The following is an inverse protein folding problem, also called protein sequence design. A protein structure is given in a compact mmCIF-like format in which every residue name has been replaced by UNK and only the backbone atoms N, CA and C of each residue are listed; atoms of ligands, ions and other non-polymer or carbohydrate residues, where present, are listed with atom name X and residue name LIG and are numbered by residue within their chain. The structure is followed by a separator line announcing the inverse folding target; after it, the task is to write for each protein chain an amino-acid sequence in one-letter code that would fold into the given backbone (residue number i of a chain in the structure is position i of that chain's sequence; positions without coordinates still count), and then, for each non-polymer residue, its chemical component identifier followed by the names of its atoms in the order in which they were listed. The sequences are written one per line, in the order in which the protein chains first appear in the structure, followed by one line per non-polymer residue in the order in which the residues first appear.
data_IF_518247079401
#
_entry.id   IF_518247079401
#
_cell.length_a   1.000
_cell.length_b   1.000
_cell.length_c   1.000
_cell.angle_alpha   90.00
_cell.angle_beta   90.00
_cell.angle_gamma   90.00
#
_symmetry.space_group_name_H-M   'P 1'
#
loop_
_entity.id
_entity.type
_entity.pdbx_description
1 polymer ?
#
# COMPACT_ATOMS: atom_id res chain seq x y z
N UNK A 1 7.36 -31.49 -27.64
CA UNK A 1 8.21 -30.72 -28.93
C UNK A 1 8.13 -29.57 -27.38
N UNK A 2 9.59 -29.42 -27.21
CA UNK A 2 10.28 -28.37 -25.90
C UNK A 2 10.59 -27.04 -26.70
N UNK A 3 10.26 -26.17 -26.26
CA UNK A 3 10.46 -24.29 -26.32
C UNK A 3 11.35 -24.25 -24.82
N UNK A 4 12.74 -24.16 -25.58
CA UNK A 4 13.50 -22.99 -24.62
C UNK A 4 13.53 -21.51 -24.73
N UNK A 5 13.57 -20.65 -23.92
CA UNK A 5 13.84 -19.43 -24.69
C UNK A 5 14.78 -18.94 -23.21
N UNK A 6 15.86 -18.42 -23.84
CA UNK A 6 16.96 -18.13 -23.13
C UNK A 6 16.77 -16.77 -22.61
N UNK A 7 17.06 -16.45 -21.37
CA UNK A 7 17.78 -15.61 -20.80
C UNK A 7 18.88 -14.26 -21.36
N UNK A 8 18.97 -13.18 -21.59
CA UNK A 8 19.75 -12.30 -21.62
C UNK A 8 20.29 -11.21 -20.67
N UNK A 9 21.41 -12.04 -20.35
CA UNK A 9 22.67 -10.83 -19.59
C UNK A 9 23.21 -9.46 -20.06
N UNK A 10 22.59 -8.40 -19.61
CA UNK A 10 23.33 -7.64 -19.78
C UNK A 10 24.22 -6.65 -19.01
N UNK A 11 25.72 -6.30 -19.68
CA UNK A 11 26.88 -6.40 -18.69
C UNK A 11 27.45 -5.36 -18.97
N UNK A 12 28.06 -4.64 -17.71
CA UNK A 12 29.06 -3.56 -17.38
C UNK A 12 29.36 -1.92 -18.20
N UNK A 13 29.67 -1.58 -17.45
CA UNK A 13 30.07 0.09 -18.25
C UNK A 13 30.75 0.63 -16.81
N UNK A 14 31.79 0.20 -16.09
CA UNK A 14 33.10 1.01 -15.23
C UNK A 14 33.61 1.76 -16.03
N UNK A 15 33.55 2.88 -15.65
CA UNK A 15 34.47 4.28 -15.99
C UNK A 15 35.23 4.95 -15.29
N UNK A 16 36.71 4.46 -14.86
CA UNK A 16 37.44 5.15 -13.83
C UNK A 16 38.30 6.50 -14.55
N UNK A 17 38.36 7.53 -13.82
CA UNK A 17 39.33 8.48 -14.67
C UNK A 17 39.69 8.91 -13.03
N UNK A 18 41.12 8.52 -13.07
CA UNK A 18 42.45 9.55 -12.50
C UNK A 18 42.89 10.74 -13.34
N UNK A 19 42.48 12.13 -12.32
CA UNK A 19 43.58 12.81 -12.93
C UNK A 19 44.19 13.42 -11.28
N UNK A 20 45.50 13.08 -11.38
CA UNK A 20 46.02 13.35 -10.17
C UNK A 20 46.56 15.24 -10.68
N UNK A 21 46.69 15.96 -10.52
CA UNK A 21 47.69 17.12 -10.08
C UNK A 21 48.35 17.44 -9.07
N UNK A 22 49.94 17.22 -8.83
CA UNK A 22 50.61 18.03 -8.05
C UNK A 22 50.84 19.42 -8.06
N UNK A 23 50.51 19.73 -6.42
CA UNK A 23 51.36 21.14 -6.48
C UNK A 23 51.96 21.09 -4.85
N UNK A 24 53.00 21.09 -4.85
CA UNK A 24 53.88 21.21 -3.44
C UNK A 24 53.67 22.65 -2.94
N UNK A 25 53.70 22.60 -1.62
CA UNK A 25 53.66 23.80 -1.30
C UNK A 25 54.62 23.49 0.28
N UNK A 26 55.87 23.97 0.50
CA UNK A 26 56.47 23.65 1.64
C UNK A 26 56.33 24.42 2.63
N UNK A 27 56.64 23.55 4.16
CA UNK A 27 56.44 23.80 5.17
C UNK A 27 56.60 25.09 6.29
N UNK A 28 55.47 24.85 7.24
CA UNK A 28 55.48 25.45 8.34
C UNK A 28 55.61 24.58 9.39
N UNK A 29 56.63 23.98 10.41
CA UNK A 29 56.67 23.48 11.60
C UNK A 29 56.18 23.53 12.96
N UNK A 30 54.94 23.10 13.06
CA UNK A 30 54.32 23.89 14.37
C UNK A 30 54.27 22.40 15.12
N UNK A 31 54.41 21.78 15.94
CA UNK A 31 54.28 20.23 16.44
C UNK A 31 52.99 20.88 17.11
N UNK A 32 52.19 20.98 16.62
CA UNK A 32 50.34 20.70 16.72
C UNK A 32 49.89 19.73 16.77
N UNK A 33 49.42 19.20 17.98
CA UNK A 33 48.80 17.97 18.57
C UNK A 33 47.38 17.57 17.43
N UNK A 34 47.53 16.77 16.31
CA UNK A 34 46.98 16.52 15.39
C UNK A 34 46.07 15.22 16.18
N UNK A 35 44.57 15.91 16.12
CA UNK A 35 43.95 15.21 16.96
C UNK A 35 43.01 14.67 15.94
N UNK A 36 43.34 13.49 15.09
CA UNK A 36 42.79 12.86 13.57
C UNK A 36 41.50 12.46 14.00
N UNK A 37 40.74 13.79 14.25
CA UNK A 37 39.00 13.23 14.67
C UNK A 37 39.02 13.61 12.70
N UNK A 38 39.13 12.16 12.30
CA UNK A 38 38.71 11.77 11.02
C UNK A 38 36.96 11.87 11.06
N UNK A 39 36.69 13.10 10.22
CA UNK A 39 34.93 13.08 10.20
C UNK A 39 34.53 11.60 8.91
N UNK A 40 34.77 10.56 9.81
CA UNK A 40 34.26 9.48 9.63
C UNK A 40 32.54 9.84 9.77
N UNK A 41 32.09 10.33 9.14
CA UNK A 41 30.31 10.64 8.78
C UNK A 41 29.93 9.26 9.13
N UNK A 42 29.46 9.89 10.43
CA UNK A 42 28.82 8.48 11.12
C UNK A 42 27.83 7.88 10.19
N UNK A 43 27.49 7.02 8.97
CA UNK A 43 26.68 6.12 8.56
C UNK A 43 25.76 6.12 9.64
N UNK A 44 24.73 6.73 9.73
CA UNK A 44 23.41 6.34 10.71
C UNK A 44 22.90 5.05 10.40
N UNK A 45 22.97 4.14 10.86
CA UNK A 45 22.70 2.70 10.42
C UNK A 45 21.12 2.89 10.38
N UNK A 46 20.76 2.27 9.16
CA UNK A 46 19.16 2.72 8.65
C UNK A 46 18.59 1.22 8.52
N UNK A 47 17.17 0.54 8.46
CA UNK A 47 17.00 -0.77 8.21
C UNK A 47 17.46 -0.99 6.83
N UNK A 48 17.13 0.02 6.10
CA UNK A 48 17.68 -0.24 4.22
C UNK A 48 19.44 -0.88 3.98
N UNK A 49 20.24 -0.40 5.14
CA UNK A 49 21.34 -0.40 4.83
C UNK A 49 21.95 -1.33 5.50
N UNK A 50 21.01 -2.21 6.31
CA UNK A 50 21.46 -3.48 6.51
C UNK A 50 21.81 -4.92 5.38
N UNK A 51 22.60 -5.45 6.03
CA UNK A 51 22.77 -6.69 4.80
C UNK A 51 21.74 -7.84 4.55
N UNK A 52 21.27 -8.36 3.52
CA UNK A 52 20.11 -8.70 3.15
C UNK A 52 19.94 -10.05 4.08
N UNK A 53 20.81 -10.59 4.76
CA UNK A 53 21.07 -12.09 5.79
C UNK A 53 20.01 -11.11 7.17
N UNK A 54 20.60 -10.49 7.31
CA UNK A 54 19.75 -9.36 8.55
C UNK A 54 18.42 -9.17 8.40
N UNK A 55 17.76 -9.12 6.51
CA UNK A 55 16.82 -8.26 6.26
C UNK A 55 15.70 -10.28 6.61
N UNK A 56 16.38 -11.41 6.21
CA UNK A 56 15.99 -12.15 6.11
C UNK A 56 15.33 -12.99 7.89
N UNK A 57 16.40 -12.70 8.68
CA UNK A 57 16.54 -12.81 9.85
C UNK A 57 15.56 -12.13 10.04
N UNK A 58 14.99 -10.83 9.89
CA UNK A 58 14.16 -10.12 10.99
C UNK A 58 12.73 -10.75 10.41
N UNK A 59 12.75 -10.68 9.04
CA UNK A 59 11.46 -11.31 8.30
C UNK A 59 11.03 -12.84 9.47
N UNK A 60 12.03 -13.22 9.49
CA UNK A 60 11.99 -15.07 9.90
C UNK A 60 10.92 -14.74 11.36
N UNK A 61 11.74 -13.77 12.47
CA UNK A 61 10.63 -13.32 13.29
C UNK A 61 9.54 -13.30 13.28
N UNK A 62 8.95 -12.14 12.29
CA UNK A 62 7.54 -11.32 12.19
C UNK A 62 6.65 -12.35 11.96
N UNK A 63 5.42 -12.43 12.52
CA UNK A 63 4.34 -12.97 12.02
C UNK A 63 3.78 -12.26 10.94
N UNK A 64 3.07 -13.10 9.83
CA UNK A 64 2.78 -12.58 8.67
C UNK A 64 2.27 -11.36 8.66
N UNK A 65 1.15 -11.15 9.59
CA UNK A 65 0.71 -9.21 9.93
C UNK A 65 1.99 -8.65 10.17
N UNK A 66 2.29 -8.33 10.39
CA UNK A 66 3.57 -7.83 10.55
C UNK A 66 4.63 -7.81 9.84
N UNK A 67 4.80 -8.96 9.72
CA UNK A 67 5.86 -8.97 7.88
C UNK A 67 5.39 -8.47 6.93
N UNK A 68 3.81 -8.13 6.82
CA UNK A 68 3.33 -7.32 5.84
C UNK A 68 3.17 -6.00 6.10
N UNK A 69 2.93 -5.56 7.23
CA UNK A 69 3.57 -4.14 7.68
C UNK A 69 4.28 -3.62 7.50
N UNK A 70 5.41 -4.51 7.81
CA UNK A 70 7.05 -3.94 7.64
C UNK A 70 7.09 -3.78 6.24
N UNK A 71 6.96 -5.20 5.25
CA UNK A 71 7.14 -4.97 4.34
C UNK A 71 6.11 -4.03 2.72
N UNK A 72 5.21 -3.82 3.60
CA UNK A 72 4.47 -2.07 3.02
C UNK A 72 5.40 -0.83 3.13
N UNK A 73 6.34 -0.77 3.97
CA UNK A 73 7.39 0.06 4.04
C UNK A 73 8.18 0.65 3.21
N UNK A 74 8.74 -0.49 2.25
CA UNK A 74 9.67 -0.36 1.13
C UNK A 74 9.61 -1.65 0.34
N UNK A 75 9.24 -0.75 -0.75
CA UNK A 75 9.50 -1.90 -2.01
C UNK A 75 10.73 -2.92 -1.72
N UNK A 76 11.74 -2.93 -1.49
CA UNK A 76 12.66 -4.64 -1.24
C UNK A 76 12.14 -5.02 -0.58
N UNK A 77 11.66 -4.75 0.98
CA UNK A 77 11.01 -5.43 2.02
C UNK A 77 10.01 -6.26 1.61
N UNK A 78 8.50 -5.66 0.73
CA UNK A 78 7.35 -6.37 0.31
C UNK A 78 8.06 -7.21 -0.58
N UNK A 79 9.02 -7.73 -1.56
CA UNK A 79 9.73 -8.60 -2.06
C UNK A 79 9.78 -9.73 -0.77
N UNK A 80 10.59 -9.42 -0.06
CA UNK A 80 11.06 -10.42 0.45
C UNK A 80 9.59 -11.03 1.76
N UNK A 81 8.99 -10.41 2.04
CA UNK A 81 8.17 -10.72 2.64
C UNK A 81 6.55 -11.21 1.82
N UNK A 82 6.68 -11.44 0.32
CA UNK A 82 5.77 -12.19 -0.45
C UNK A 82 6.71 -13.58 -1.15
N UNK A 83 7.73 -13.25 -1.04
CA UNK A 83 8.59 -14.83 -0.88
C UNK A 83 8.37 -15.73 0.36
N UNK A 84 8.33 -14.89 1.81
CA UNK A 84 8.67 -15.91 2.67
C UNK A 84 6.81 -15.78 3.59
N UNK A 85 5.98 -15.14 3.07
CA UNK A 85 4.54 -15.75 3.67
C UNK A 85 3.57 -15.39 2.29
N UNK A 86 3.82 -15.35 1.70
CA UNK A 86 2.91 -14.33 0.24
C UNK A 86 1.62 -13.51 0.24
N UNK A 87 0.25 -14.02 0.11
CA UNK A 87 -0.60 -13.25 0.78
C UNK A 87 -0.83 -13.12 1.70
N UNK A 88 -0.94 -11.94 2.32
CA UNK A 88 -2.05 -11.96 3.72
C UNK A 88 -3.09 -11.34 3.61
N UNK A 89 -4.42 -12.17 3.93
CA UNK A 89 -5.52 -11.86 4.45
C UNK A 89 -5.81 -10.48 4.76
N UNK A 90 -6.37 -9.60 4.90
CA UNK A 90 -7.13 -8.19 5.51
C UNK A 90 -7.83 -8.60 6.56
N UNK A 91 -8.50 -9.61 6.81
CA UNK A 91 -8.91 -10.46 7.94
C UNK A 91 -7.43 -10.92 9.07
N UNK A 92 -6.22 -11.08 8.25
CA UNK A 92 -5.42 -12.39 9.18
C UNK A 92 -5.44 -11.80 10.80
N UNK A 93 -5.00 -12.46 11.63
CA UNK A 93 -5.02 -11.83 13.05
C UNK A 93 -3.58 -12.10 13.34
N UNK A 94 -3.28 -11.00 13.85
CA UNK A 94 -2.24 -11.01 15.05
C UNK A 94 -2.43 -10.65 16.61
N UNK A 95 -1.04 -11.15 17.22
CA UNK A 95 -1.29 -11.14 18.60
C UNK A 95 -0.40 -10.29 18.90
N UNK A 96 -0.38 -8.75 19.81
CA UNK A 96 0.84 -8.60 20.27
C UNK A 96 0.13 -8.38 21.67
N UNK A 97 1.11 -8.35 22.45
CA UNK A 97 1.06 -8.77 24.06
C UNK A 97 -0.36 -9.47 24.60
N UNK A 98 -1.22 -8.86 24.61
CA UNK A 98 -2.52 -9.09 25.28
C UNK A 98 -3.52 -8.69 24.16
N UNK A 99 -3.53 -7.68 23.48
CA UNK A 99 -4.48 -7.49 22.03
C UNK A 99 -4.14 -8.25 20.99
N UNK A 100 -5.79 -8.95 20.38
CA UNK A 100 -5.71 -9.61 18.71
C UNK A 100 -6.36 -8.16 17.90
N UNK A 101 -5.20 -7.88 17.15
CA UNK A 101 -5.98 -7.35 16.09
C UNK A 101 -5.48 -8.00 14.50
N UNK A 102 -6.19 -7.15 13.53
CA UNK A 102 -6.23 -7.60 12.24
C UNK A 102 -5.67 -6.69 11.20
N UNK A 103 -4.92 -7.30 10.41
CA UNK A 103 -4.53 -6.57 9.25
C UNK A 103 -4.86 -5.43 8.77
N UNK A 104 -6.10 -5.51 8.70
CA UNK A 104 -6.64 -4.18 8.49
C UNK A 104 -6.76 -2.88 9.68
N UNK A 105 -6.81 -3.32 10.40
CA UNK A 105 -7.13 -2.78 11.88
C UNK A 105 -5.76 -2.10 12.10
N UNK A 106 -4.18 -2.78 11.82
CA UNK A 106 -3.38 -2.23 11.64
C UNK A 106 -2.62 -1.21 10.54
N UNK A 107 -3.42 -1.31 9.46
CA UNK A 107 -3.67 -0.49 8.04
C UNK A 107 -4.19 0.89 8.30
N UNK A 108 -5.31 1.20 9.21
CA UNK A 108 -6.60 1.58 9.16
C UNK A 108 -5.87 2.74 9.46
N UNK A 109 -4.57 3.55 10.17
CA UNK A 109 -3.89 4.79 10.37
C UNK A 109 -3.11 5.21 9.18
N UNK A 110 -3.10 4.06 8.26
CA UNK A 110 -2.80 4.18 7.43
C UNK A 110 -2.80 4.55 5.75
N UNK A 111 -4.00 4.51 5.98
CA UNK A 111 -5.14 5.05 5.18
C UNK A 111 -5.47 6.33 5.07
N UNK A 112 -5.84 6.65 3.60
CA UNK A 112 -6.52 8.11 3.76
C UNK A 112 -8.00 7.66 4.68
N UNK A 113 -8.97 8.65 5.40
CA UNK A 113 -9.59 8.65 6.28
C UNK A 113 -11.10 8.20 5.47
N UNK A 114 -11.02 8.36 4.29
CA UNK A 114 -12.55 8.28 3.39
C UNK A 114 -12.43 6.84 3.01
N UNK A 115 -11.09 6.04 3.35
CA UNK A 115 -11.55 4.74 2.93
C UNK A 115 -11.63 4.07 3.99
N UNK A 116 -12.81 3.16 3.81
CA UNK A 116 -13.13 2.39 4.65
C UNK A 116 -13.07 0.81 4.52
N UNK A 117 -12.62 -0.25 5.75
CA UNK A 117 -12.47 -1.75 5.24
C UNK A 117 -13.82 -2.12 5.31
N UNK A 118 -14.03 -3.32 4.07
CA UNK A 118 -15.16 -4.09 3.70
C UNK A 118 -15.15 -5.12 3.73
N UNK A 119 -15.30 -6.04 4.53
CA UNK A 119 -15.23 -7.45 4.82
C UNK A 119 -15.26 -8.69 3.79
N UNK A 120 -16.68 -8.38 3.45
CA UNK A 120 -16.81 -9.03 2.00
C UNK A 120 -16.08 -9.52 0.94
N UNK A 121 -15.12 -8.32 0.44
CA UNK A 121 -14.44 -8.35 -0.39
C UNK A 121 -13.29 -8.08 -0.25
N UNK A 122 -12.80 -8.09 1.00
CA UNK A 122 -11.29 -7.57 1.56
C UNK A 122 -10.70 -6.44 1.23
N UNK A 123 -11.45 -5.34 1.43
CA UNK A 123 -10.79 -4.12 0.29
C UNK A 123 -11.49 -2.97 1.42
N UNK A 124 -10.47 -1.99 1.20
CA UNK A 124 -10.47 -0.21 1.51
C UNK A 124 -11.69 0.29 0.35
N UNK A 125 -12.59 0.83 0.56
CA UNK A 125 -13.40 0.92 -0.48
C UNK A 125 -13.80 3.01 0.21
N UNK A 126 -14.16 3.44 -0.95
CA UNK A 126 -14.70 4.55 -0.12
C UNK A 126 -16.41 4.42 0.19
N UNK A 127 -16.78 5.72 1.04
CA UNK A 127 -17.92 5.01 1.87
C UNK A 127 -18.88 5.35 0.65
N UNK A 128 -19.01 6.04 -0.53
CA UNK A 128 -19.82 5.57 -1.25
C UNK A 128 -19.60 4.27 -2.16
N UNK A 129 -19.05 3.90 -2.20
CA UNK A 129 -18.71 2.25 -3.25
C UNK A 129 -18.86 1.33 -2.04
N UNK A 130 -18.23 1.25 -0.87
CA UNK A 130 -19.24 0.75 0.20
C UNK A 130 -20.17 0.70 0.09
N UNK A 131 -21.11 1.52 -0.11
CA UNK A 131 -22.84 1.48 0.29
C UNK A 131 -23.14 1.30 -1.32
N UNK A 132 -23.02 1.44 -2.31
CA UNK A 132 -23.00 0.44 -3.38
C UNK A 132 -22.66 -1.21 -3.32
N UNK A 133 -21.70 -1.39 -2.81
CA UNK A 133 -21.16 -2.89 -2.80
C UNK A 133 -22.16 -3.52 -1.85
N UNK A 134 -22.48 -2.70 -0.47
CA UNK A 134 -23.63 -3.53 0.35
C UNK A 134 -24.93 -3.74 -0.55
N UNK A 135 -25.08 -2.77 -1.21
CA UNK A 135 -26.46 -3.02 -1.95
C UNK A 135 -26.36 -3.91 -2.78
N UNK A 136 -25.51 -4.52 -3.67
CA UNK A 136 -25.08 -5.39 -4.76
C UNK A 136 -24.88 -6.53 -3.80
N UNK A 137 -24.33 -6.99 -2.75
CA UNK A 137 -24.34 -7.89 -1.76
C UNK A 137 -25.39 -8.76 -1.64
N UNK A 138 -26.43 -7.23 -0.75
CA UNK A 138 -27.81 -7.56 -0.57
C UNK A 138 -28.50 -8.42 -1.33
N UNK A 139 -28.35 -7.58 -2.59
CA UNK A 139 -28.65 -8.51 -3.72
C UNK A 139 -28.62 -9.82 -3.89
N UNK A 140 -27.13 -10.42 -4.30
CA UNK A 140 -26.88 -11.75 -4.19
C UNK A 140 -27.10 -12.45 -2.77
N UNK A 141 -26.89 -11.98 -1.59
CA UNK A 141 -27.78 -12.49 -0.10
C UNK A 141 -29.41 -12.34 0.02
N UNK A 142 -29.92 -11.65 -1.14
CA UNK A 142 -31.24 -11.54 -1.50
C UNK A 142 -31.94 -13.49 -1.14
N UNK A 143 -30.88 -14.19 -2.41
CA UNK A 143 -31.44 -15.63 -2.52
C UNK A 143 -31.85 -16.50 -1.12
N UNK A 144 -30.93 -15.88 -0.42
CA UNK A 144 -30.98 -16.75 0.88
C UNK A 144 -32.22 -15.84 1.74
N UNK A 145 -32.47 -15.09 1.98
CA UNK A 145 -33.57 -14.11 2.27
C UNK A 145 -34.86 -14.69 1.21
N UNK A 146 -35.37 -14.80 0.28
CA UNK A 146 -36.30 -14.98 -0.38
C UNK A 146 -36.57 -16.60 0.01
N UNK A 147 -35.43 -17.08 0.23
CA UNK A 147 -35.84 -18.47 1.13
C UNK A 147 -36.71 -18.46 2.73
N UNK A 148 -36.74 -17.51 2.61
CA UNK A 148 -36.78 -17.27 4.32
C UNK A 148 -38.18 -16.50 4.37
N UNK A 149 -39.06 -15.62 3.47
CA UNK A 149 -40.18 -14.98 3.28
C UNK A 149 -41.20 -15.46 2.51
N UNK A 150 -42.50 -15.06 2.86
CA UNK A 150 -43.76 -14.95 2.16
C UNK A 150 -43.19 -14.35 0.51
N UNK A 151 -43.95 -14.43 -0.02
CA UNK A 151 -44.08 -14.27 -1.32
C UNK A 151 -44.57 -12.42 -1.46
N UNK A 152 -45.26 -11.95 -0.80
CA UNK A 152 -45.79 -10.50 -0.23
C UNK A 152 -44.64 -9.94 0.52
N UNK A 153 -44.09 -10.51 1.44
CA UNK A 153 -43.23 -9.34 1.72
C UNK A 153 -41.92 -9.61 1.41
N UNK A 154 -41.76 -10.94 0.46
CA UNK A 154 -40.90 -10.39 -1.16
C UNK A 154 -40.66 -9.25 -1.54
N UNK A 155 -42.19 -8.91 -2.25
CA UNK A 155 -42.55 -8.37 -3.27
C UNK A 155 -42.19 -6.77 -2.35
N UNK A 156 -42.57 -6.94 -1.70
CA UNK A 156 -42.46 -5.30 -1.06
C UNK A 156 -41.22 -5.26 -0.49
N UNK A 157 -40.31 -5.85 -0.18
CA UNK A 157 -38.96 -5.65 -0.49
C UNK A 157 -38.01 -5.60 -1.53
N UNK A 158 -38.36 -6.03 -2.67
CA UNK A 158 -38.13 -5.86 -3.71
C UNK A 158 -38.34 -4.37 -4.22
N UNK A 159 -39.82 -3.97 -4.27
CA UNK A 159 -39.95 -2.29 -4.57
C UNK A 159 -39.20 -1.59 -3.38
N UNK A 160 -39.22 -1.84 -2.30
CA UNK A 160 -38.08 -0.69 -1.36
C UNK A 160 -36.70 -0.99 -1.87
N UNK A 161 -36.44 -2.12 -2.57
CA UNK A 161 -34.65 -2.29 -3.16
C UNK A 161 -34.59 -1.23 -3.81
N UNK A 162 -35.87 -1.33 -5.52
CA UNK A 162 -35.11 -0.82 -6.18
C UNK A 162 -35.60 0.78 -6.19
N UNK A 163 -36.58 1.31 -5.08
CA UNK A 163 -36.63 2.29 -4.40
C UNK A 163 -35.46 3.49 -4.15
N UNK A 164 -34.88 2.44 -3.40
CA UNK A 164 -33.57 2.89 -2.78
C UNK A 164 -32.08 2.70 -3.80
N UNK A 165 -32.29 1.80 -5.05
CA UNK A 165 -31.59 1.80 -6.17
C UNK A 165 -31.43 3.24 -6.75
N UNK A 166 -32.81 3.61 -7.33
CA UNK A 166 -33.24 4.23 -8.03
C UNK A 166 -32.63 5.79 -7.54
N UNK A 167 -32.45 5.93 -6.68
CA UNK A 167 -32.29 7.40 -5.49
C UNK A 167 -30.76 6.89 -5.58
N UNK A 168 -29.96 6.68 -5.32
CA UNK A 168 -28.48 6.24 -5.40
C UNK A 168 -28.20 6.55 -6.94
N UNK A 169 -29.03 5.68 -7.75
CA UNK A 169 -28.25 5.95 -9.35
C UNK A 169 -28.82 7.51 -9.53
N UNK A 170 -29.50 8.03 -9.06
CA UNK A 170 -29.49 9.94 -8.90
C UNK A 170 -28.76 10.81 -8.49
N UNK A 171 -28.07 10.09 -7.39
CA UNK A 171 -27.23 10.84 -6.47
C UNK A 171 -25.99 10.78 -7.06
N UNK A 172 -25.88 9.75 -7.84
CA UNK A 172 -24.26 9.59 -8.37
C UNK A 172 -24.35 10.06 -9.72
N UNK A 173 -25.47 10.50 -10.78
CA UNK A 173 -25.54 11.38 -11.62
C UNK A 173 -25.41 12.73 -11.20
N UNK A 174 -25.72 13.06 -10.16
CA UNK A 174 -25.62 14.56 -9.23
C UNK A 174 -24.27 14.85 -8.98
N UNK A 175 -23.42 13.36 -8.46
CA UNK A 175 -22.22 14.04 -8.59
C UNK A 175 -21.53 14.31 -9.50
N UNK A 176 -21.31 13.00 -10.44
CA UNK A 176 -20.72 13.05 -11.54
C UNK A 176 -21.28 14.70 -12.24
N UNK A 177 -22.20 14.51 -12.54
CA UNK A 177 -22.46 16.80 -12.97
C UNK A 177 -21.11 17.44 -11.92
N UNK A 178 -21.69 17.83 -10.81
CA UNK A 178 -20.65 18.61 -10.06
C UNK A 178 -19.23 18.13 -10.06
N UNK A 179 -18.57 16.88 -10.55
CA UNK A 179 -17.65 16.57 -10.80
C UNK A 179 -17.13 17.06 -12.64
N UNK A 180 -18.18 17.58 -13.61
CA UNK A 180 -17.66 17.73 -14.05
C UNK A 180 -17.80 19.22 -14.29
N UNK A 181 -18.59 19.95 -13.65
CA UNK A 181 -18.91 21.71 -13.00
C UNK A 181 -17.26 21.83 -12.50
N UNK A 182 -16.86 21.58 -11.39
CA UNK A 182 -15.61 21.86 -10.99
C UNK A 182 -14.20 21.76 -12.01
N UNK A 183 -14.36 20.39 -13.08
CA UNK A 183 -13.79 20.89 -14.23
C UNK A 183 -13.65 21.29 -14.69
N UNK A 184 -14.64 21.84 -15.22
CA UNK A 184 -15.04 23.01 -16.38
C UNK A 184 -14.26 24.44 -15.80
N UNK A 185 -14.74 24.73 -14.34
CA UNK A 185 -14.45 25.81 -13.45
C UNK A 185 -13.15 26.05 -13.68
N UNK A 186 -11.69 24.88 -13.00
CA UNK A 186 -10.51 24.75 -12.89
C UNK A 186 -10.05 25.00 -14.33
N UNK A 187 -10.32 24.54 -15.21
CA UNK A 187 -10.03 25.17 -17.16
C UNK A 187 -9.88 26.31 -17.21
N UNK A 188 -11.07 27.13 -16.96
CA UNK A 188 -11.23 28.66 -17.11
C UNK A 188 -10.69 29.08 -16.16
N UNK A 189 -10.02 28.96 -15.47
CA UNK A 189 -8.72 29.65 -14.50
C UNK A 189 -7.82 29.26 -14.16
N UNK A 190 -7.53 28.15 -15.13
CA UNK A 190 -6.07 27.67 -15.90
C UNK A 190 -5.81 28.73 -17.42
N UNK A 191 -6.50 29.20 -17.74
CA UNK A 191 -6.75 29.93 -19.60
C UNK A 191 -6.37 31.18 -19.28
N UNK A 192 -6.48 31.68 -17.91
CA UNK A 192 -6.77 33.51 -17.27
C UNK A 192 -5.40 33.53 -16.71
#
# INVERSE_FOLDING_TARGET
MARKNKTKRCKRGKKVARLCNDTAVLKTDTPEYQDEQSDRESIVPTLQTLPPELHLKIFDYLRDVNSACLGLTCKQFYGIHWELHGKVSLEAKTHFRHRAFTLHAALKDWMPGELEYYGPEEKFLTKWRRQVMHVIYRKEGIAWRAMMMDDASWERYCEDQEREFAELGRRMEEMERHLEELEENVNRLLDT
#
